data_IF_899936415353
#
_entry.id   IF_899936415353
#
_cell.length_a   1.000
_cell.length_b   1.000
_cell.length_c   1.000
_cell.angle_alpha   90.00
_cell.angle_beta   90.00
_cell.angle_gamma   90.00
#
_symmetry.space_group_name_H-M   'P 1'
#
loop_
_entity.id
_entity.type
_entity.pdbx_description
1 polymer ?
#
# COMPACT_ATOMS: atom_id res chain seq x y z
N UNK A 1 11.15 11.34 -5.86
CA UNK A 1 9.97 11.30 -5.46
C UNK A 1 8.94 12.11 -5.78
N UNK A 2 7.89 11.75 -6.44
CA UNK A 2 6.68 12.89 -5.93
C UNK A 2 5.53 12.14 -4.45
N UNK A 3 5.35 13.42 -4.06
CA UNK A 3 5.29 13.31 -2.58
C UNK A 3 3.94 14.55 -2.74
N UNK A 4 2.37 13.63 -2.49
CA UNK A 4 1.62 14.88 -2.01
C UNK A 4 0.81 14.93 -0.82
N UNK A 5 0.23 15.95 -0.69
CA UNK A 5 -0.15 16.38 1.22
C UNK A 5 -1.17 16.13 1.46
N UNK A 6 -1.93 15.60 0.65
CA UNK A 6 -3.15 14.75 1.04
C UNK A 6 -4.34 15.78 1.48
N UNK A 7 -5.47 15.85 2.36
CA UNK A 7 -6.71 16.81 2.73
C UNK A 7 -5.70 17.86 3.16
N UNK A 8 -5.81 19.44 2.98
CA UNK A 8 -5.24 19.97 3.74
C UNK A 8 -5.58 20.63 4.88
N UNK A 9 -6.95 20.17 5.06
CA UNK A 9 -7.33 20.33 6.87
C UNK A 9 -7.22 19.35 7.77
N UNK A 10 -6.46 17.68 7.12
CA UNK A 10 -5.46 17.20 8.66
C UNK A 10 -3.95 17.59 8.47
N UNK A 11 -3.77 15.99 9.34
CA UNK A 11 -2.77 16.34 9.81
C UNK A 11 -1.50 15.77 8.16
N UNK A 12 -2.13 15.79 6.91
CA UNK A 12 -1.30 15.64 5.73
C UNK A 12 -0.18 16.25 5.47
N UNK A 13 -0.60 17.84 6.02
CA UNK A 13 0.72 18.74 5.45
C UNK A 13 1.85 18.71 6.54
N UNK A 14 1.77 18.67 8.13
CA UNK A 14 2.08 18.16 8.79
C UNK A 14 3.29 17.49 9.18
N UNK A 15 2.76 16.33 9.01
CA UNK A 15 3.44 14.91 8.83
C UNK A 15 4.56 14.69 7.74
N UNK A 16 3.75 15.56 6.27
CA UNK A 16 4.83 15.57 5.21
C UNK A 16 5.89 16.16 5.37
N UNK A 17 6.09 17.56 6.03
CA UNK A 17 7.04 18.45 5.74
C UNK A 17 7.82 18.04 6.47
N UNK A 18 7.75 17.48 8.00
CA UNK A 18 8.58 16.75 9.23
C UNK A 18 9.24 15.65 8.43
N UNK A 19 8.48 14.34 8.07
CA UNK A 19 8.80 13.87 7.16
C UNK A 19 10.07 13.67 6.56
N UNK A 20 9.89 14.83 5.47
CA UNK A 20 10.63 15.31 4.66
C UNK A 20 12.04 15.93 5.22
N UNK A 21 11.60 17.14 5.71
CA UNK A 21 12.50 17.42 6.60
C UNK A 21 13.46 16.93 7.29
N UNK A 22 12.95 15.45 8.20
CA UNK A 22 14.05 14.52 8.58
C UNK A 22 14.81 13.63 7.76
N UNK A 23 14.27 13.26 6.35
CA UNK A 23 14.93 12.74 5.68
C UNK A 23 16.18 13.45 5.25
N UNK A 24 16.10 14.77 4.75
CA UNK A 24 17.07 15.86 4.31
C UNK A 24 17.89 16.08 5.09
N UNK A 25 17.54 15.94 6.67
CA UNK A 25 18.61 16.09 7.43
C UNK A 25 19.54 14.96 8.34
N UNK A 26 18.80 13.67 7.52
CA UNK A 26 19.82 12.44 7.78
C UNK A 26 20.79 12.61 6.51
N UNK A 27 20.61 13.35 5.57
CA UNK A 27 21.38 13.13 4.18
C UNK A 27 21.37 12.25 3.12
N UNK A 28 19.46 12.20 3.19
CA UNK A 28 19.14 11.50 1.50
C UNK A 28 19.16 11.69 0.40
N UNK A 29 19.96 11.15 -0.32
CA UNK A 29 20.16 11.25 -1.81
C UNK A 29 18.79 11.51 -2.49
N UNK A 30 17.84 11.23 -1.76
CA UNK A 30 16.40 11.36 -2.83
C UNK A 30 15.45 13.11 -2.34
N UNK A 31 15.44 12.89 -4.18
CA UNK A 31 14.41 14.21 -4.03
C UNK A 31 13.19 14.27 -4.33
N UNK A 32 12.52 15.42 -3.26
CA UNK A 32 11.11 15.49 -3.12
C UNK A 32 10.43 16.36 -4.02
N UNK A 33 9.57 15.80 -4.83
CA UNK A 33 8.25 16.91 -5.27
C UNK A 33 7.38 16.92 -4.70
N UNK A 34 6.90 18.07 -3.70
CA UNK A 34 5.49 18.37 -2.89
C UNK A 34 4.71 18.82 -3.77
N UNK A 35 3.53 17.96 -3.77
CA UNK A 35 2.36 19.00 -4.56
C UNK A 35 1.11 18.74 -3.47
N UNK A 36 0.70 20.01 -3.50
CA UNK A 36 -0.84 20.37 -2.57
C UNK A 36 -0.89 21.67 -2.87
N UNK A 37 -1.77 22.24 -1.70
CA UNK A 37 -2.44 23.70 -2.21
C UNK A 37 -1.07 25.02 -2.64
N UNK A 38 -1.75 25.38 -2.92
CA UNK A 38 -0.47 26.79 -3.14
C UNK A 38 0.40 27.19 -1.39
N UNK A 39 -0.57 27.76 -0.26
CA UNK A 39 -0.87 28.18 0.19
C UNK A 39 0.23 27.40 1.74
N UNK A 40 0.53 25.68 1.26
CA UNK A 40 1.11 24.80 2.27
C UNK A 40 2.11 24.43 2.14
N UNK A 41 2.99 25.90 1.24
CA UNK A 41 4.77 25.45 0.64
C UNK A 41 5.17 25.31 2.16
N UNK A 42 5.88 23.75 2.36
CA UNK A 42 7.12 23.88 3.23
C UNK A 42 8.27 24.53 3.47
N UNK A 43 8.64 24.85 2.13
CA UNK A 43 10.00 25.57 1.99
C UNK A 43 10.88 24.72 2.13
N UNK A 44 10.93 23.32 1.75
CA UNK A 44 11.38 21.96 1.64
C UNK A 44 11.37 21.23 0.34
N UNK A 45 12.27 20.86 -0.36
CA UNK A 45 12.46 19.80 -1.53
C UNK A 45 12.10 21.16 -2.94
N UNK A 46 11.05 20.68 -3.69
CA UNK A 46 10.54 21.61 -5.05
C UNK A 46 9.18 21.40 -4.98
N UNK A 47 8.57 22.61 -4.82
CA UNK A 47 7.09 22.46 -4.15
C UNK A 47 6.25 22.94 -5.64
N UNK A 48 5.14 22.07 -6.03
CA UNK A 48 4.26 22.34 -6.95
C UNK A 48 3.03 22.60 -6.50
N UNK A 49 2.59 23.93 -6.41
CA UNK A 49 1.15 24.06 -6.09
C UNK A 49 0.31 23.59 -7.27
N UNK A 50 -1.27 23.37 -6.55
CA UNK A 50 -2.13 22.84 -7.27
C UNK A 50 -3.27 23.55 -7.48
N UNK A 51 -3.32 24.90 -6.26
CA UNK A 51 -4.23 25.51 -6.66
C UNK A 51 -4.18 25.99 -5.29
N UNK A 52 -5.11 27.19 -4.92
CA UNK A 52 -5.68 28.41 -3.62
C UNK A 52 -6.53 27.57 -3.02
N UNK A 53 -6.39 27.02 -1.95
CA UNK A 53 -7.22 26.23 -0.46
C UNK A 53 -8.24 27.35 -0.22
N UNK A 54 -9.61 27.31 -0.47
CA UNK A 54 -10.44 28.22 0.34
C UNK A 54 -11.51 28.28 1.73
N UNK A 55 -10.63 27.10 2.11
CA UNK A 55 -11.20 26.57 3.36
C UNK A 55 -12.09 25.82 3.39
N UNK A 56 -12.82 25.47 2.22
CA UNK A 56 -13.83 24.18 2.12
C UNK A 56 -13.54 23.20 1.73
N UNK A 57 -14.40 22.60 1.98
CA UNK A 57 -14.63 20.49 2.26
C UNK A 57 -14.48 20.07 0.56
N UNK A 58 -15.37 21.08 -0.41
CA UNK A 58 -15.27 20.99 -1.65
C UNK A 58 -13.97 21.42 -1.75
N UNK A 59 -12.97 21.71 -1.99
CA UNK A 59 -11.77 22.54 -2.17
C UNK A 59 -10.51 21.96 -1.78
N UNK A 60 -11.03 21.40 -0.39
CA UNK A 60 -9.67 20.43 0.21
C UNK A 60 -9.83 18.99 -0.42
N UNK A 61 -10.80 18.87 -1.29
CA UNK A 61 -10.68 17.34 -1.57
C UNK A 61 -10.63 17.76 -3.44
N UNK A 62 -11.11 18.29 -4.00
CA UNK A 62 -10.64 18.92 -5.55
C UNK A 62 -8.79 18.70 -5.38
N UNK A 63 -8.23 19.84 -4.24
CA UNK A 63 -6.86 20.03 -4.08
C UNK A 63 -5.92 18.66 -4.25
N UNK A 64 -6.73 17.54 -3.19
CA UNK A 64 -6.04 16.57 -3.04
C UNK A 64 -5.80 15.48 -4.52
N UNK A 65 -6.84 15.41 -4.92
CA UNK A 65 -7.23 15.00 -6.56
C UNK A 65 -6.40 15.25 -7.06
N UNK A 66 -6.01 16.96 -7.23
CA UNK A 66 -5.36 17.32 -8.29
C UNK A 66 -3.89 17.25 -7.78
N UNK A 67 -3.69 16.69 -6.62
CA UNK A 67 -1.97 16.78 -6.32
C UNK A 67 -1.70 14.99 -6.69
N UNK A 68 -2.82 14.28 -6.65
CA UNK A 68 -2.78 12.88 -7.24
C UNK A 68 -2.60 12.54 -8.56
N UNK A 69 -3.07 13.30 -9.38
CA UNK A 69 -3.54 13.63 -10.77
C UNK A 69 -2.17 13.93 -11.16
N UNK A 70 -1.72 15.04 -10.74
CA UNK A 70 -0.06 15.68 -11.09
C UNK A 70 1.22 14.58 -10.25
N UNK A 71 0.30 14.14 -9.38
CA UNK A 71 1.86 12.81 -9.01
C UNK A 71 1.82 11.72 -10.16
N UNK A 72 0.63 11.36 -10.26
CA UNK A 72 0.53 10.25 -11.51
C UNK A 72 1.38 10.58 -12.77
N UNK A 73 1.22 11.89 -13.72
CA UNK A 73 1.53 12.55 -14.80
C UNK A 73 3.18 12.34 -14.47
N UNK A 74 3.57 13.32 -13.25
CA UNK A 74 4.91 13.00 -13.02
C UNK A 74 5.61 11.33 -13.33
N UNK A 75 4.73 10.68 -12.73
CA UNK A 75 5.65 9.22 -12.45
C UNK A 75 5.77 8.46 -14.20
N UNK A 76 4.47 9.03 -14.86
CA UNK A 76 4.24 7.89 -16.13
C UNK A 76 4.91 8.75 -17.07
N UNK A 77 5.28 10.27 -17.14
CA UNK A 77 6.08 10.70 -17.81
C UNK A 77 8.05 10.35 -17.22
N UNK A 78 8.26 9.56 -16.75
CA UNK A 78 9.54 9.54 -16.16
C UNK A 78 10.21 10.53 -15.09
N UNK A 79 9.69 11.52 -14.83
CA UNK A 79 10.08 12.60 -14.03
C UNK A 79 10.46 11.90 -12.93
N UNK A 80 9.75 11.64 -12.08
CA UNK A 80 9.64 10.37 -10.70
C UNK A 80 9.41 9.05 -10.90
N UNK A 81 10.62 8.21 -9.93
CA UNK A 81 10.41 7.49 -10.16
C UNK A 81 9.50 6.74 -8.98
N UNK A 82 8.61 6.98 -8.61
CA UNK A 82 7.71 6.21 -7.28
C UNK A 82 6.75 7.61 -6.91
N UNK A 83 5.69 7.68 -6.00
CA UNK A 83 4.68 8.65 -5.75
C UNK A 83 4.58 8.39 -4.28
N UNK A 84 4.46 8.85 -3.45
CA UNK A 84 4.14 9.14 -1.41
C UNK A 84 2.88 9.85 -2.17
N UNK A 85 1.31 8.94 -1.50
CA UNK A 85 0.55 9.79 -1.21
C UNK A 85 0.13 9.98 0.41
N UNK A 86 -0.11 11.67 0.86
CA UNK A 86 -0.66 11.89 2.39
C UNK A 86 -2.33 11.91 2.43
N UNK A 87 -2.49 11.25 3.18
CA UNK A 87 -4.02 10.93 4.10
C UNK A 87 -4.77 12.14 2.94
N UNK A 88 -6.29 11.46 2.22
CA UNK A 88 -7.39 12.00 1.59
C UNK A 88 -8.32 11.78 2.60
N UNK A 89 -9.30 12.64 2.61
CA UNK A 89 -10.96 12.48 3.16
C UNK A 89 -11.86 12.12 1.96
N UNK A 90 -12.41 11.10 2.16
CA UNK A 90 -13.27 10.13 0.96
C UNK A 90 -14.38 11.15 0.45
N UNK A 91 -15.33 11.83 2.08
CA UNK A 91 -16.15 12.57 1.61
C UNK A 91 -15.81 14.08 1.07
N UNK A 92 -14.86 14.53 0.94
CA UNK A 92 -14.09 15.75 0.64
C UNK A 92 -14.04 15.68 -1.11
N UNK A 93 -13.34 14.40 -1.18
CA UNK A 93 -13.35 13.83 -2.79
C UNK A 93 -14.55 13.73 -3.49
N UNK A 94 -15.88 13.21 -2.80
CA UNK A 94 -17.20 13.39 -3.65
C UNK A 94 -17.72 14.47 -3.52
N UNK A 95 -17.61 15.25 -2.46
CA UNK A 95 -18.00 16.93 -2.53
C UNK A 95 -17.24 17.45 -3.82
N UNK A 96 -16.34 17.07 -4.04
CA UNK A 96 -15.57 17.64 -5.43
C UNK A 96 -15.87 17.61 -6.78
N UNK A 97 -16.17 15.89 -7.06
CA UNK A 97 -17.10 15.37 -7.90
C UNK A 97 -15.95 14.04 -8.14
N UNK A 98 -15.07 14.03 -7.85
CA UNK A 98 -14.46 12.14 -7.48
C UNK A 98 -15.51 11.30 -6.89
N UNK A 99 -15.41 10.03 -8.17
CA UNK A 99 -16.22 9.22 -7.14
C UNK A 99 -16.05 7.67 -6.44
N UNK A 100 -14.34 7.72 -6.90
CA UNK A 100 -13.50 6.75 -6.39
C UNK A 100 -13.53 6.72 -4.92
N UNK A 101 -13.63 5.60 -3.93
CA UNK A 101 -13.56 5.19 -2.81
C UNK A 101 -12.26 5.84 -1.85
N UNK A 102 -11.59 5.93 -2.91
CA UNK A 102 -9.47 6.20 -2.72
C UNK A 102 -8.93 6.04 -3.28
N UNK A 103 -7.30 6.45 -2.84
CA UNK A 103 -6.27 6.61 -3.51
C UNK A 103 -6.30 5.72 -4.49
N UNK A 104 -6.29 3.88 -4.44
CA UNK A 104 -6.51 2.48 -4.93
C UNK A 104 -7.06 2.58 -6.30
N UNK A 105 -8.13 3.25 -6.27
CA UNK A 105 -9.33 3.04 -7.24
C UNK A 105 -8.84 3.91 -7.89
N UNK A 106 -8.32 5.69 -7.57
CA UNK A 106 -8.63 7.04 -8.44
C UNK A 106 -7.20 6.46 -8.65
N UNK A 107 -6.03 5.65 -8.33
CA UNK A 107 -4.60 5.29 -9.02
C UNK A 107 -4.86 4.26 -10.05
N UNK A 108 -5.63 3.28 -10.11
CA UNK A 108 -5.79 2.21 -10.92
C UNK A 108 -6.41 3.24 -11.88
N UNK A 109 -7.60 3.50 -12.23
CA UNK A 109 -8.25 4.51 -13.33
C UNK A 109 -7.03 5.40 -14.31
N UNK A 110 -6.44 6.14 -12.97
CA UNK A 110 -5.29 7.05 -13.68
C UNK A 110 -3.74 6.50 -14.69
N UNK A 111 -3.82 5.23 -14.48
CA UNK A 111 -2.76 3.90 -15.24
C UNK A 111 -3.13 3.38 -15.98
N UNK A 112 -4.50 3.11 -15.74
CA UNK A 112 -5.29 1.81 -16.83
C UNK A 112 -5.14 0.71 -16.52
N UNK A 113 -4.76 0.34 -15.35
CA UNK A 113 -4.36 -1.35 -15.25
C UNK A 113 -5.67 -1.81 -14.55
N UNK A 114 -5.02 -3.38 -14.93
CA UNK A 114 -6.45 -4.18 -14.71
C UNK A 114 -6.77 -4.36 -13.17
N UNK A 115 -5.29 -4.64 -12.80
CA UNK A 115 -5.13 -5.08 -11.41
C UNK A 115 -4.58 -4.48 -10.53
N UNK A 116 -4.68 -4.23 -9.41
CA UNK A 116 -4.07 -3.59 -8.14
C UNK A 116 -4.15 -4.57 -7.17
N UNK A 117 -2.94 -4.51 -5.93
CA UNK A 117 -3.18 -5.17 -4.47
C UNK A 117 -3.05 -3.73 -3.28
N UNK A 118 -3.74 -4.12 -2.28
CA UNK A 118 -3.35 -3.94 -0.81
C UNK A 118 -1.97 -4.52 -0.66
N UNK A 119 -0.79 -3.95 -0.52
CA UNK A 119 0.26 -4.74 0.36
C UNK A 119 0.63 -4.29 1.51
N UNK A 120 0.46 -4.52 2.87
CA UNK A 120 0.87 -3.66 4.39
C UNK A 120 2.04 -4.48 4.20
N UNK A 121 3.37 -3.37 5.12
CA UNK A 121 4.78 -3.73 4.67
C UNK A 121 5.30 -3.00 5.78
N UNK A 122 5.95 -4.02 7.14
CA UNK A 122 6.63 -3.88 7.44
C UNK A 122 8.05 -4.48 7.81
N UNK A 123 9.42 -3.74 7.33
CA UNK A 123 10.38 -4.48 6.92
C UNK A 123 11.61 -4.37 8.52
N UNK A 124 10.88 -3.62 9.37
CA UNK A 124 11.23 -4.51 10.30
C UNK A 124 9.93 -4.01 11.59
N UNK A 125 10.18 -4.92 12.54
CA UNK A 125 9.12 -5.39 13.40
C UNK A 125 10.17 -5.74 14.68
N UNK A 126 9.36 -5.44 15.93
CA UNK A 126 9.48 -5.78 17.15
C UNK A 126 10.44 -7.60 17.31
N UNK A 127 9.83 -8.05 15.96
CA UNK A 127 10.54 -9.38 16.24
C UNK A 127 11.82 -9.75 15.45
N UNK A 128 12.28 -8.99 14.71
CA UNK A 128 13.55 -8.76 13.74
C UNK A 128 13.40 -9.26 12.57
N UNK A 129 12.24 -9.32 12.19
CA UNK A 129 11.55 -9.90 11.06
C UNK A 129 10.73 -9.02 10.25
N UNK A 130 10.65 -9.17 8.97
CA UNK A 130 10.10 -8.27 8.40
C UNK A 130 8.57 -8.82 8.10
N UNK A 131 7.47 -8.34 7.69
CA UNK A 131 5.96 -8.89 8.24
C UNK A 131 5.51 -7.84 6.42
N UNK A 132 4.91 -8.92 5.46
CA UNK A 132 4.23 -8.70 4.39
C UNK A 132 3.21 -9.07 4.34
N UNK A 133 1.81 -8.50 3.88
CA UNK A 133 0.46 -8.95 4.16
C UNK A 133 -0.11 -8.36 2.67
N UNK A 134 -0.34 -8.97 2.08
CA UNK A 134 -1.09 -8.67 0.97
C UNK A 134 -2.83 -8.75 1.24
N UNK A 135 -3.75 -7.86 1.29
CA UNK A 135 -5.15 -8.66 1.17
C UNK A 135 -5.68 -8.76 0.06
N UNK A 136 -6.42 -9.94 -0.01
CA UNK A 136 -7.31 -10.26 -1.17
C UNK A 136 -8.55 -9.97 -1.68
N UNK A 137 -9.08 -9.51 -0.75
CA UNK A 137 -10.60 -8.50 -0.68
C UNK A 137 -9.95 -7.56 0.80
N UNK A 138 -10.34 -6.21 0.57
CA UNK A 138 -10.15 -5.16 1.44
C UNK A 138 -11.52 -4.62 1.94
N UNK A 139 -11.90 -3.43 1.49
CA UNK A 139 -12.59 -2.75 2.67
C UNK A 139 -14.60 -2.94 2.31
N UNK A 140 -14.60 -4.72 2.22
CA UNK A 140 -15.76 -5.01 2.20
C UNK A 140 -17.02 -5.83 3.50
N UNK A 141 -17.52 -5.94 3.51
CA UNK A 141 -18.43 -6.24 4.76
C UNK A 141 -18.05 -7.71 4.77
N UNK A 142 -17.76 -8.42 6.16
CA UNK A 142 -17.29 -9.84 6.40
C UNK A 142 -18.04 -10.35 5.69
N UNK A 143 -19.78 -10.72 5.55
CA UNK A 143 -20.44 -11.78 5.21
C UNK A 143 -20.40 -11.43 3.50
N UNK A 144 -19.94 -10.50 3.21
CA UNK A 144 -19.75 -10.71 1.54
C UNK A 144 -18.37 -11.36 0.91
N UNK A 145 -17.52 -11.58 1.78
CA UNK A 145 -16.32 -12.11 1.61
C UNK A 145 -16.38 -12.97 0.79
N UNK A 146 -16.76 -14.46 1.61
CA UNK A 146 -17.00 -15.55 1.01
C UNK A 146 -17.24 -15.73 -0.30
N UNK A 147 -18.45 -14.64 -0.66
CA UNK A 147 -18.63 -14.49 -2.46
C UNK A 147 -17.75 -13.86 -3.71
N UNK A 148 -17.33 -13.09 -2.62
CA UNK A 148 -16.17 -12.18 -3.05
C UNK A 148 -14.77 -12.75 -3.82
N UNK A 149 -14.67 -14.42 -2.78
CA UNK A 149 -13.16 -14.89 -3.10
C UNK A 149 -13.46 -15.80 -4.93
N UNK A 150 -12.81 -15.78 -5.07
CA UNK A 150 -12.66 -16.83 -6.24
C UNK A 150 -11.71 -16.89 -6.54
N UNK A 151 -10.85 -18.53 -7.34
CA UNK A 151 -9.79 -18.86 -7.53
C UNK A 151 -9.08 -17.95 -8.90
N UNK A 152 -9.69 -17.28 -9.66
CA UNK A 152 -9.31 -16.01 -10.42
C UNK A 152 -8.75 -15.44 -9.79
N UNK A 153 -9.34 -14.48 -8.80
CA UNK A 153 -9.17 -13.48 -7.45
C UNK A 153 -7.70 -14.03 -6.72
N UNK A 154 -7.77 -14.87 -6.15
CA UNK A 154 -6.44 -15.46 -5.61
C UNK A 154 -4.94 -15.84 -6.71
N UNK A 155 -5.56 -16.14 -7.53
CA UNK A 155 -4.38 -16.15 -8.59
C UNK A 155 -3.49 -14.98 -8.91
N UNK A 156 -5.09 -13.86 -9.48
CA UNK A 156 -4.18 -12.62 -10.07
C UNK A 156 -3.47 -11.98 -8.77
N UNK A 157 -4.27 -11.89 -7.99
CA UNK A 157 -3.29 -11.20 -6.44
C UNK A 157 -1.96 -12.20 -5.94
N UNK A 158 -2.12 -13.54 -6.11
CA UNK A 158 -0.76 -13.65 -6.27
C UNK A 158 0.24 -13.92 -7.32
N UNK A 159 0.16 -13.66 -8.16
CA UNK A 159 0.55 -12.95 -9.34
C UNK A 159 1.50 -12.12 -9.58
N UNK A 160 0.48 -11.18 -9.59
CA UNK A 160 0.82 -9.36 -8.52
C UNK A 160 2.10 -9.53 -7.42
N UNK A 161 1.43 -10.12 -6.30
CA UNK A 161 2.48 -10.45 -5.68
C UNK A 161 3.98 -10.54 -5.77
N UNK A 162 3.75 -11.83 -6.42
CA UNK A 162 5.24 -12.71 -6.77
C UNK A 162 5.98 -11.65 -7.62
N UNK A 163 5.27 -10.92 -8.74
CA UNK A 163 6.01 -9.65 -9.80
C UNK A 163 6.53 -9.12 -9.13
N UNK A 164 6.03 -8.39 -8.09
CA UNK A 164 6.47 -7.00 -7.05
C UNK A 164 7.45 -7.48 -6.42
N UNK A 165 7.32 -8.84 -5.86
CA UNK A 165 8.74 -9.16 -4.71
C UNK A 165 9.73 -9.45 -5.67
N UNK A 166 9.77 -9.85 -6.97
CA UNK A 166 10.62 -10.59 -7.73
C UNK A 166 11.57 -8.66 -8.14
N UNK A 167 10.43 -7.87 -8.55
CA UNK A 167 11.26 -6.96 -9.25
C UNK A 167 11.57 -5.36 -8.40
N UNK A 168 10.82 -5.30 -7.05
CA UNK A 168 11.20 -4.23 -5.93
C UNK A 168 11.76 -4.52 -4.75
N UNK A 169 11.70 -5.83 -4.37
CA UNK A 169 12.28 -6.48 -3.73
C UNK A 169 13.62 -7.30 -3.63
N UNK A 170 13.63 -7.31 -4.90
CA UNK A 170 14.68 -8.16 -5.56
C UNK A 170 15.13 -9.69 -4.79
N UNK A 171 13.62 -10.42 -4.54
CA UNK A 171 13.58 -11.71 -4.30
C UNK A 171 13.29 -12.71 -5.48
N UNK A 172 14.06 -13.34 -5.82
CA UNK A 172 14.69 -14.06 -7.20
C UNK A 172 13.58 -15.43 -7.37
N UNK A 173 13.10 -15.92 -5.89
CA UNK A 173 12.25 -16.82 -6.00
C UNK A 173 11.04 -16.75 -4.67
N UNK A 174 10.18 -15.92 -4.97
CA UNK A 174 9.46 -15.50 -3.59
C UNK A 174 8.73 -16.71 -2.78
N UNK A 175 8.65 -16.75 -1.25
CA UNK A 175 7.87 -18.18 -1.16
C UNK A 175 6.41 -17.38 -0.52
N UNK A 176 5.29 -17.72 -1.11
CA UNK A 176 4.10 -17.04 -0.17
C UNK A 176 3.23 -18.30 0.58
N UNK A 177 2.54 -17.52 1.50
CA UNK A 177 1.51 -18.28 2.19
C UNK A 177 0.35 -18.33 1.43
N UNK A 178 -0.79 -18.82 1.27
CA UNK A 178 -1.72 -18.33 1.10
C UNK A 178 -2.80 -19.05 2.59
N UNK A 179 -2.95 -17.76 2.78
CA UNK A 179 -3.57 -18.08 4.41
C UNK A 179 -5.24 -18.15 4.34
N UNK A 180 -5.83 -19.30 4.88
CA UNK A 180 -7.01 -19.96 5.13
C UNK A 180 -8.58 -19.12 5.37
N UNK A 181 -9.55 -19.00 4.81
CA UNK A 181 -10.26 -18.35 5.04
C UNK A 181 -11.34 -18.96 6.40
N UNK A 182 -11.08 -20.50 6.46
CA UNK A 182 -11.82 -20.72 7.66
C UNK A 182 -11.58 -21.02 8.79
N UNK A 183 -12.02 -21.46 9.72
CA UNK A 183 -10.72 -22.63 10.46
C UNK A 183 -9.95 -23.66 10.64
N UNK A 184 -8.89 -23.37 11.29
CA UNK A 184 -8.09 -24.95 10.92
C UNK A 184 -7.77 -25.45 8.92
N UNK A 185 -7.86 -24.54 8.23
CA UNK A 185 -7.93 -24.44 7.03
C UNK A 185 -8.79 -25.32 6.48
N UNK A 186 -10.28 -25.15 7.18
CA UNK A 186 -11.51 -25.96 6.71
C UNK A 186 -11.50 -27.24 7.69
N UNK A 187 -10.63 -28.11 8.21
CA UNK A 187 -10.80 -29.03 8.56
C UNK A 187 -10.90 -30.31 7.78
N UNK A 188 -10.59 -30.54 6.60
CA UNK A 188 -11.04 -31.35 5.37
C UNK A 188 -12.64 -30.87 4.86
N UNK A 189 -13.03 -29.57 5.03
CA UNK A 189 -14.50 -29.40 4.96
C UNK A 189 -15.60 -29.29 5.70
N UNK A 190 -15.09 -29.48 7.46
CA UNK A 190 -15.93 -29.45 8.38
C UNK A 190 -16.97 -28.22 8.65
N UNK A 191 -15.54 -26.88 8.09
CA UNK A 191 -16.26 -25.60 8.33
C UNK A 191 -15.94 -24.89 7.10
N UNK A 192 -16.28 -25.85 6.20
CA UNK A 192 -16.85 -24.63 5.05
C UNK A 192 -15.73 -25.64 3.85
N UNK A 193 -16.79 -25.20 2.58
CA UNK A 193 -16.00 -26.34 1.35
C UNK A 193 -14.89 -24.73 0.95
N UNK A 194 -15.06 -23.77 1.14
CA UNK A 194 -13.82 -22.73 0.38
C UNK A 194 -12.57 -22.80 0.21
N UNK A 195 -11.90 -23.92 0.82
CA UNK A 195 -10.36 -24.21 1.03
C UNK A 195 -10.37 -24.97 -0.36
N UNK A 196 -11.48 -25.80 -0.84
CA UNK A 196 -11.55 -26.76 -1.29
C UNK A 196 -11.58 -26.59 -2.72
N UNK A 197 -12.65 -25.57 -3.03
CA UNK A 197 -13.35 -25.11 -4.17
C UNK A 197 -12.33 -24.23 -4.71
N UNK A 198 -11.89 -23.20 -3.86
CA UNK A 198 -11.19 -22.12 -4.23
C UNK A 198 -9.97 -22.12 -4.10
N UNK A 199 -9.09 -22.17 -2.86
CA UNK A 199 -7.85 -21.72 -2.37
C UNK A 199 -7.12 -22.97 -3.69
N UNK A 200 -7.39 -24.17 -2.77
CA UNK A 200 -6.81 -25.59 -3.57
C UNK A 200 -6.26 -24.73 -4.86
N UNK A 201 -7.97 -25.03 -5.71
CA UNK A 201 -7.50 -24.73 -7.47
C UNK A 201 -6.43 -23.29 -7.59
N UNK A 202 -6.38 -22.35 -6.28
CA UNK A 202 -5.50 -21.02 -6.94
C UNK A 202 -4.19 -21.51 -6.45
N UNK A 203 -4.09 -22.21 -5.79
CA UNK A 203 -2.55 -22.99 -5.54
C UNK A 203 -1.83 -24.07 -6.53
N UNK A 204 -3.04 -24.61 -7.29
CA UNK A 204 -2.44 -25.49 -8.18
C UNK A 204 -2.27 -24.91 -9.69
N UNK A 205 -3.24 -23.68 -9.52
CA UNK A 205 -3.08 -22.82 -11.06
C UNK A 205 -1.47 -22.15 -10.90
N UNK A 206 -1.15 -21.56 -9.61
CA UNK A 206 -0.14 -20.93 -9.24
C UNK A 206 1.41 -21.67 -9.22
N UNK A 207 1.09 -22.75 -8.65
CA UNK A 207 2.17 -23.78 -9.21
C UNK A 207 2.63 -24.61 -10.13
N UNK A 208 1.09 -24.58 -11.13
CA UNK A 208 1.79 -24.93 -12.74
C UNK A 208 2.71 -23.33 -13.68
N UNK A 209 2.43 -22.33 -12.86
CA UNK A 209 3.23 -21.08 -13.52
C UNK A 209 4.66 -20.91 -12.74
N UNK A 210 5.25 -21.62 -12.24
CA UNK A 210 6.11 -22.22 -10.92
C UNK A 210 6.33 -21.14 -10.35
N UNK A 211 5.03 -20.62 -9.26
CA UNK A 211 4.77 -19.34 -8.36
C UNK A 211 5.34 -20.56 -6.81
N UNK A 212 6.08 -20.42 -6.44
CA UNK A 212 6.28 -21.26 -5.00
C UNK A 212 5.03 -20.15 -3.94
N UNK A 213 4.12 -21.29 -3.78
CA UNK A 213 2.90 -20.99 -2.84
C UNK A 213 2.35 -22.16 -2.11
N UNK A 214 2.12 -22.23 -0.62
CA UNK A 214 1.99 -22.73 0.21
C UNK A 214 0.38 -22.39 1.28
N UNK A 215 -0.26 -23.56 1.01
CA UNK A 215 -1.87 -23.13 1.81
C UNK A 215 -2.67 -24.26 1.21
N UNK A 216 -3.68 -24.14 1.42
CA UNK A 216 -4.31 -23.02 2.85
C UNK A 216 -3.62 -23.45 4.05
N UNK A 217 -3.13 -22.26 4.65
CA UNK A 217 -2.16 -22.03 6.24
C UNK A 217 -3.57 -21.56 7.22
N UNK A 218 -3.80 -22.36 8.54
CA UNK A 218 -4.44 -21.78 9.18
C UNK A 218 -3.88 -20.44 9.59
N UNK A 219 -4.92 -19.24 9.94
CA UNK A 219 -4.89 -17.99 10.25
C UNK A 219 -4.08 -17.97 11.34
N UNK A 220 -4.01 -18.56 12.76
CA UNK A 220 -3.75 -18.76 13.86
C UNK A 220 -2.13 -18.99 13.74
N UNK A 221 -1.76 -19.67 12.73
CA UNK A 221 -0.13 -20.35 12.59
C UNK A 221 0.30 -19.24 11.38
N UNK A 222 0.03 -18.71 10.47
CA UNK A 222 0.79 -18.29 9.17
C UNK A 222 1.27 -17.25 9.73
N UNK A 223 0.92 -16.55 10.33
CA UNK A 223 1.93 -15.30 10.54
C UNK A 223 3.02 -15.21 11.52
N UNK A 224 3.12 -16.35 11.99
CA UNK A 224 4.13 -16.56 13.13
C UNK A 224 4.81 -17.42 12.04
N UNK A 225 5.10 -18.33 11.40
CA UNK A 225 5.53 -19.00 10.01
C UNK A 225 6.44 -18.07 9.49
N UNK A 226 5.30 -16.90 9.02
CA UNK A 226 6.33 -15.56 8.52
C UNK A 226 7.41 -15.03 8.97
N UNK A 227 7.01 -14.72 10.16
CA UNK A 227 7.69 -14.31 11.07
C UNK A 227 9.11 -14.92 11.40
N UNK A 228 8.94 -16.71 11.39
CA UNK A 228 10.41 -17.10 11.65
C UNK A 228 11.01 -17.58 10.12
N UNK A 229 10.38 -16.84 9.32
CA UNK A 229 11.48 -16.60 8.04
C UNK A 229 10.89 -17.84 6.89
N UNK A 230 9.72 -18.33 7.03
CA UNK A 230 9.55 -19.63 6.42
C UNK A 230 8.72 -19.05 4.82
N UNK A 231 8.57 -17.91 4.95
CA UNK A 231 7.86 -17.30 3.70
C UNK A 231 7.99 -16.21 3.91
N UNK A 232 8.02 -15.08 2.49
CA UNK A 232 8.27 -14.20 2.44
C UNK A 232 6.99 -12.93 2.59
N UNK A 233 5.73 -13.42 1.91
CA UNK A 233 4.96 -12.36 2.39
C UNK A 233 3.53 -13.32 2.31
N UNK A 234 2.55 -12.90 3.11
CA UNK A 234 0.95 -13.61 3.03
C UNK A 234 0.19 -13.08 2.46
N UNK A 235 -0.73 -13.68 2.15
CA UNK A 235 -1.77 -13.47 1.33
C UNK A 235 -3.13 -13.75 2.12
N UNK A 236 -3.53 -12.96 2.67
CA UNK A 236 -4.76 -13.03 3.44
C UNK A 236 -6.50 -12.45 2.84
N UNK A 237 -7.15 -13.34 3.09
CA UNK A 237 -8.50 -13.52 2.22
C UNK A 237 -9.13 -12.16 2.38
N UNK A 238 -9.18 -12.05 4.11
CA UNK A 238 -9.75 -10.47 3.99
C UNK A 238 -8.98 -9.62 5.09
N UNK A 239 -9.62 -8.51 5.05
CA UNK A 239 -8.36 -7.34 5.87
C UNK A 239 -8.50 -7.51 6.81
N UNK A 240 -9.84 -8.08 8.16
CA UNK A 240 -9.56 -8.18 9.62
C UNK A 240 -8.36 -9.31 9.64
N UNK A 241 -8.19 -10.56 9.43
CA UNK A 241 -7.38 -11.62 9.41
C UNK A 241 -6.53 -11.12 8.96
N UNK A 242 -6.00 -10.31 8.11
CA UNK A 242 -4.63 -9.51 7.59
C UNK A 242 -4.24 -8.43 8.46
N UNK A 243 -5.01 -7.88 8.82
CA UNK A 243 -4.35 -6.37 9.45
C UNK A 243 -4.87 -6.26 11.38
N UNK A 244 -5.22 -7.37 11.77
CA UNK A 244 -5.46 -7.68 13.04
C UNK A 244 -3.82 -8.29 13.79
N UNK A 245 -3.82 -9.43 13.30
CA UNK A 245 -2.16 -9.68 12.99
C UNK A 245 -0.80 -8.23 12.65
N UNK A 246 -1.41 -7.54 11.40
CA UNK A 246 -0.14 -7.34 11.30
C UNK A 246 -0.09 -5.83 12.10
N UNK A 247 -1.47 -4.95 12.52
CA UNK A 247 -1.15 -3.81 13.31
C UNK A 247 -0.81 -4.48 15.06
N UNK A 248 -1.00 -5.83 15.21
CA UNK A 248 -0.13 -6.20 16.73
C UNK A 248 1.13 -6.36 16.74
N UNK A 249 1.53 -6.40 15.65
CA UNK A 249 3.17 -6.91 15.44
C UNK A 249 3.89 -5.22 15.10
N UNK A 250 3.22 -4.33 14.50
CA UNK A 250 3.91 -3.25 13.58
C UNK A 250 3.46 -2.00 13.61
N UNK A 251 2.55 -2.07 15.13
CA UNK A 251 1.84 -0.36 14.92
C UNK A 251 2.52 0.41 14.81
N UNK A 252 2.47 1.81 14.19
CA UNK A 252 3.29 2.50 13.59
C UNK A 252 3.90 2.56 12.97
N UNK A 253 4.73 1.30 12.37
CA UNK A 253 5.69 1.27 11.66
C UNK A 253 5.63 0.83 10.02
N UNK A 254 4.03 0.44 10.09
CA UNK A 254 3.62 0.18 8.77
C UNK A 254 3.22 1.00 7.41
N UNK A 255 3.62 0.43 5.99
CA UNK A 255 3.44 0.84 5.37
C UNK A 255 2.02 0.43 4.37
N UNK A 256 1.45 0.98 3.93
CA UNK A 256 0.80 0.46 2.49
C UNK A 256 1.35 0.72 1.25
N UNK A 257 1.60 -0.12 0.07
CA UNK A 257 2.26 -0.39 -0.70
C UNK A 257 1.13 -0.88 -1.73
N UNK A 258 0.47 0.43 -2.80
CA UNK A 258 0.03 -0.63 -3.81
C UNK A 258 0.94 -0.86 -5.13
N UNK A 259 0.21 -1.95 -5.53
CA UNK A 259 1.29 -3.41 -6.44
C UNK A 259 0.32 -3.08 -7.18
N UNK A 260 0.65 -3.34 -9.13
CA UNK A 260 0.54 -3.46 -10.24
C UNK A 260 0.44 -2.18 -10.84
N UNK A 261 1.02 -0.75 -10.14
CA UNK A 261 1.51 0.19 -10.96
C UNK A 261 2.42 0.53 -11.67
N UNK A 262 2.49 1.17 -12.50
CA UNK A 262 4.32 1.04 -13.45
C UNK A 262 5.07 1.64 -12.45
N UNK A 263 4.72 2.50 -11.58
CA UNK A 263 5.76 2.93 -10.66
C UNK A 263 5.27 2.86 -9.06
N UNK A 264 6.38 2.93 -8.25
CA UNK A 264 6.06 2.69 -7.06
C UNK A 264 5.38 3.28 -6.27
N UNK A 265 4.37 3.37 -5.12
CA UNK A 265 3.41 4.04 -4.67
C UNK A 265 3.21 3.25 -3.44
N UNK A 266 3.63 4.25 -2.50
CA UNK A 266 3.55 3.95 -1.18
C UNK A 266 2.60 4.71 0.01
N UNK A 267 2.01 5.01 0.74
CA UNK A 267 1.13 5.74 1.51
C UNK A 267 1.20 4.90 3.18
N UNK A 268 1.33 6.35 4.01
CA UNK A 268 1.41 5.80 5.49
C UNK A 268 -0.03 5.39 6.13
N UNK A 269 0.32 4.54 7.23
CA UNK A 269 -0.94 3.72 7.42
C UNK A 269 -2.09 4.39 8.28
N UNK A 270 -1.85 5.81 8.12
CA UNK A 270 -2.96 6.41 9.27
C UNK A 270 -3.66 7.64 8.35
N UNK A 271 -4.92 8.34 8.79
CA UNK A 271 -5.80 8.82 7.95
C UNK A 271 -5.65 10.59 7.77
N UNK A 272 -6.77 10.80 7.98
CA UNK A 272 -6.43 12.54 7.93
C UNK A 272 -6.41 12.88 9.18
N UNK A 273 -6.94 12.42 10.70
CA UNK A 273 -6.79 12.81 12.18
C UNK A 273 -7.33 14.24 11.90
N UNK A 274 -8.45 14.49 11.69
CA UNK A 274 -8.37 15.93 11.92
C UNK A 274 -9.05 16.16 13.61
N UNK A 275 -8.79 15.92 14.86
CA UNK A 275 -8.41 15.75 15.28
C UNK A 275 -7.20 16.20 16.11
N UNK A 276 -6.20 16.18 15.64
CA UNK A 276 -4.92 16.50 16.38
C UNK A 276 -4.55 17.54 15.43
N UNK A 277 -4.93 18.33 14.67
CA UNK A 277 -4.32 19.28 13.25
C UNK A 277 -3.85 20.20 14.65
N UNK A 278 -2.65 20.54 14.03
CA UNK A 278 -2.03 22.38 15.09
C UNK A 278 -2.50 21.35 16.52
N UNK A 279 -2.01 20.99 17.12
CA UNK A 279 -1.88 20.21 18.38
C UNK A 279 -0.73 19.47 18.40
N UNK A 280 0.49 19.54 17.32
CA UNK A 280 1.83 19.27 17.79
C UNK A 280 1.92 17.62 18.43
N UNK A 281 0.60 16.85 17.88
CA UNK A 281 0.54 15.34 18.25
C UNK A 281 0.60 14.83 17.24
N UNK A 282 0.61 15.08 15.99
CA UNK A 282 1.00 14.02 14.69
C UNK A 282 2.22 13.71 14.69
N UNK A 283 2.41 12.15 14.74
CA UNK A 283 3.87 11.66 14.47
C UNK A 283 3.93 11.29 12.99
N UNK A 284 5.07 11.08 12.55
CA UNK A 284 5.38 11.51 11.15
C UNK A 284 6.10 10.25 10.68
N UNK A 285 6.23 9.27 11.80
CA UNK A 285 7.28 8.23 11.58
C UNK A 285 6.71 6.98 11.13
N UNK A 286 5.24 7.01 10.14
CA UNK A 286 4.55 6.62 9.36
C UNK A 286 5.06 6.44 8.29
N UNK A 287 4.88 8.18 7.50
CA UNK A 287 4.60 9.04 6.50
C UNK A 287 6.63 9.21 6.54
N UNK A 288 7.94 8.99 7.34
CA UNK A 288 8.74 8.74 7.31
C UNK A 288 9.31 7.28 6.88
N UNK A 289 8.58 6.48 7.18
CA UNK A 289 8.73 5.40 6.61
C UNK A 289 8.23 4.68 5.58
N UNK A 290 7.07 5.22 5.12
CA UNK A 290 6.61 5.37 3.70
C UNK A 290 7.67 6.13 2.54
N UNK A 291 7.85 7.10 2.64
CA UNK A 291 9.08 8.10 2.34
C UNK A 291 10.60 6.72 1.82
N UNK A 292 11.21 6.55 2.91
CA UNK A 292 12.18 5.54 2.80
C UNK A 292 12.20 4.28 1.91
N UNK A 293 10.61 3.27 2.21
CA UNK A 293 10.36 2.25 1.18
C UNK A 293 9.80 2.43 -0.28
N UNK A 294 9.50 3.77 -0.09
CA UNK A 294 9.02 4.38 -1.81
C UNK A 294 10.23 4.32 -2.16
N UNK A 295 11.72 5.36 -1.68
CA UNK A 295 12.57 5.69 -2.66
C UNK A 295 13.76 4.36 -2.49
N UNK A 296 13.60 3.07 -1.13
CA UNK A 296 14.28 2.04 -1.32
C UNK A 296 13.70 1.23 -3.12
N UNK A 297 12.03 1.04 -2.90
CA UNK A 297 11.57 0.25 -3.68
C UNK A 297 11.81 0.70 -5.26
N UNK A 298 11.60 2.22 -5.29
CA UNK A 298 11.60 2.76 -6.60
C UNK A 298 13.55 2.28 -7.59
N UNK A 299 14.55 2.02 -6.24
CA UNK A 299 16.20 1.99 -6.23
C UNK A 299 16.40 0.52 -7.03
N UNK A 300 15.74 0.12 -6.18
CA UNK A 300 15.62 -1.70 -6.73
C UNK A 300 15.10 -1.53 -8.10
N UNK A 301 13.89 -1.37 -8.04
CA UNK A 301 12.99 -1.82 -9.55
C UNK A 301 13.54 -0.94 -10.85
N UNK A 302 13.89 0.04 -10.66
CA UNK A 302 15.16 0.64 -11.55
C UNK A 302 16.14 0.29 -12.22
N UNK A 303 16.99 0.05 -10.83
CA UNK A 303 18.56 -1.04 -11.21
C UNK A 303 18.10 -2.19 -11.77
N UNK A 304 17.16 -2.95 -11.58
CA UNK A 304 17.19 -4.12 -12.09
C UNK A 304 16.57 -4.34 -13.32
N UNK A 305 15.64 -3.18 -14.13
CA UNK A 305 15.56 -2.27 -14.93
C UNK A 305 16.32 -2.72 -16.30
N UNK A 306 17.40 -1.67 -15.60
CA UNK A 306 18.60 -0.71 -16.13
C UNK A 306 20.01 -2.26 -16.33
N UNK A 307 19.44 -3.37 -15.33
CA UNK A 307 20.56 -5.02 -16.02
C UNK A 307 19.92 -5.84 -16.33
N UNK A 308 18.64 -5.64 -17.03
CA UNK A 308 17.82 -6.42 -17.98
C UNK A 308 18.19 -5.98 -19.67
N UNK A 309 18.47 -4.33 -19.67
CA UNK A 309 18.53 -4.16 -20.98
C UNK A 309 19.70 -3.81 -21.47
#
# INVERSE_FOLDING_TARGET
MAVTLGDPRGIGPEVVADAVRHLENQGSDTEFILLGPDEFNPGLGTYNGVGHFDGSERSAGLLSALAVERAVRLALVGTVAGIVTGPIHKPALRSAGFMEPGHTEMLQRLTDVSDVGMLMVAEETALGAPLRVLLATTHVPLRDVPDLLSTDLLVSQAMLLNSSLEIDWNLARPRLALCALNPHASDDGLFGDEENLVFRPAIDALCKADIQVEGPIPADTVFNRMLNGEYDAVIAPYHDVGMAPFKTIAFGAGVNVTLGLPFVRTSPDHGTAFDIVDTSRADSSSMQAALRMASGLASKRFGTLAART
#
